data_IF_170443216676
#
_entry.id   IF_170443216676
#
_cell.length_a   1.000
_cell.length_b   1.000
_cell.length_c   1.000
_cell.angle_alpha   90.00
_cell.angle_beta   90.00
_cell.angle_gamma   90.00
#
_symmetry.space_group_name_H-M   'P 1'
#
loop_
_entity.id
_entity.type
_entity.pdbx_description
1 polymer ?
#
# COMPACT_ATOMS: atom_id res chain seq x y z
N UNK A 1 -33.62 38.27 -4.60
CA UNK A 1 -32.38 37.11 -4.60
C UNK A 1 -32.51 36.16 -4.21
N UNK A 2 -32.90 35.05 -4.84
CA UNK A 2 -32.99 34.07 -3.60
C UNK A 2 -31.68 32.97 -4.04
N UNK A 3 -30.93 32.84 -2.92
CA UNK A 3 -29.25 32.53 -3.15
C UNK A 3 -30.15 30.80 -2.92
N UNK A 4 -29.72 30.27 -3.85
CA UNK A 4 -30.10 28.54 -4.24
C UNK A 4 -29.12 28.12 -3.43
N UNK A 5 -29.44 27.69 -2.23
CA UNK A 5 -28.12 26.81 -1.58
C UNK A 5 -28.01 25.70 -2.46
N UNK A 6 -26.45 25.34 -2.79
CA UNK A 6 -25.82 24.30 -3.53
C UNK A 6 -26.06 23.25 -2.47
N UNK A 7 -26.89 21.93 -2.87
CA UNK A 7 -26.96 20.85 -2.13
C UNK A 7 -25.65 19.97 -2.23
N UNK A 8 -24.64 20.17 -1.54
CA UNK A 8 -23.74 19.38 -1.39
C UNK A 8 -23.86 18.49 -0.29
N UNK A 9 -22.94 17.08 -0.95
CA UNK A 9 -22.46 15.83 -0.07
C UNK A 9 -22.51 16.37 1.82
N UNK A 10 -22.04 17.03 2.39
CA UNK A 10 -22.02 17.48 3.79
C UNK A 10 -22.64 18.10 4.02
N UNK A 11 -23.96 19.12 3.77
CA UNK A 11 -25.14 19.35 3.67
C UNK A 11 -26.28 18.21 4.04
N UNK A 12 -25.96 17.27 2.74
CA UNK A 12 -27.87 16.27 2.80
C UNK A 12 -26.76 15.44 4.44
N UNK A 13 -25.21 15.41 4.32
CA UNK A 13 -25.49 14.20 5.88
C UNK A 13 -24.97 14.97 7.15
N UNK A 14 -24.95 16.42 7.08
CA UNK A 14 -25.25 17.50 8.23
C UNK A 14 -27.06 17.17 8.57
N UNK A 15 -27.88 16.95 7.63
CA UNK A 15 -29.32 16.97 8.00
C UNK A 15 -30.04 15.36 8.00
N UNK A 16 -28.90 14.62 7.10
CA UNK A 16 -29.87 13.40 7.61
C UNK A 16 -28.19 12.61 7.81
N UNK A 17 -28.00 12.27 8.89
CA UNK A 17 -26.52 11.81 9.51
C UNK A 17 -26.79 10.47 8.81
N UNK A 18 -25.49 9.40 8.24
CA UNK A 18 -25.50 8.64 8.41
C UNK A 18 -25.98 7.29 9.44
N UNK A 19 -27.05 6.16 8.82
CA UNK A 19 -27.12 5.18 9.86
C UNK A 19 -26.08 4.81 10.85
N UNK A 20 -26.01 4.73 12.05
CA UNK A 20 -25.13 3.73 12.60
C UNK A 20 -25.90 2.87 13.97
N UNK A 21 -25.15 2.27 14.56
CA UNK A 21 -25.48 1.30 15.41
C UNK A 21 -26.03 1.70 16.30
N UNK A 22 -25.92 3.34 17.00
CA UNK A 22 -26.31 4.52 17.92
C UNK A 22 -28.28 4.25 17.53
N UNK A 23 -28.67 4.53 16.12
CA UNK A 23 -29.78 4.35 15.65
C UNK A 23 -30.81 2.95 16.09
N UNK A 24 -30.17 1.81 16.65
CA UNK A 24 -30.81 0.90 17.05
C UNK A 24 -31.14 0.39 18.92
N UNK A 25 -31.31 2.04 19.54
CA UNK A 25 -30.95 1.93 21.20
C UNK A 25 -32.51 2.05 21.70
N UNK A 26 -33.75 2.65 20.61
CA UNK A 26 -34.46 3.30 21.47
C UNK A 26 -35.78 2.49 21.39
N UNK A 27 -35.99 0.99 20.86
CA UNK A 27 -37.22 0.30 21.01
C UNK A 27 -36.76 -1.18 22.19
N UNK A 28 -38.00 -1.34 23.04
CA UNK A 28 -37.85 -2.40 23.69
C UNK A 28 -38.41 -3.88 23.22
N UNK A 29 -37.43 -4.81 23.15
CA UNK A 29 -38.01 -5.94 22.68
C UNK A 29 -36.52 -6.68 22.78
N UNK A 30 -36.87 -7.99 22.93
CA UNK A 30 -35.57 -8.90 23.21
C UNK A 30 -34.38 -9.32 22.45
N UNK A 31 -35.04 -8.57 21.11
CA UNK A 31 -34.00 -8.47 19.92
C UNK A 31 -33.30 -7.47 19.91
N UNK A 32 -33.70 -6.50 20.95
CA UNK A 32 -33.24 -5.05 20.75
C UNK A 32 -32.07 -5.02 21.91
N UNK A 33 -32.51 -5.66 22.48
CA UNK A 33 -31.16 -6.45 23.73
C UNK A 33 -30.45 -7.30 23.35
N UNK A 34 -30.86 -8.54 22.58
CA UNK A 34 -29.91 -9.16 21.65
C UNK A 34 -28.77 -8.23 20.52
N UNK A 35 -28.73 -7.45 19.95
CA UNK A 35 -28.33 -6.33 19.41
C UNK A 35 -27.64 -5.30 20.10
N UNK A 36 -28.21 -4.82 21.75
CA UNK A 36 -27.05 -4.25 22.18
C UNK A 36 -26.53 -4.71 22.61
N UNK A 37 -25.83 -6.12 23.07
CA UNK A 37 -25.16 -6.59 23.77
C UNK A 37 -23.98 -7.45 22.61
N UNK A 38 -24.88 -7.28 21.54
CA UNK A 38 -23.69 -8.00 20.32
C UNK A 38 -23.03 -6.32 20.12
N UNK A 39 -23.64 -5.32 20.08
CA UNK A 39 -22.98 -4.02 19.67
C UNK A 39 -21.90 -3.31 20.91
N UNK A 40 -22.22 -3.42 22.28
CA UNK A 40 -21.19 -3.57 23.81
C UNK A 40 -20.27 -4.53 23.05
N UNK A 41 -19.90 -5.59 22.61
CA UNK A 41 -18.74 -6.44 22.50
C UNK A 41 -18.20 -5.88 20.74
N UNK A 42 -19.19 -5.86 20.11
CA UNK A 42 -18.11 -4.88 18.85
C UNK A 42 -17.76 -3.54 18.87
N UNK A 43 -17.60 -2.99 19.86
CA UNK A 43 -17.35 -1.32 20.07
C UNK A 43 -16.00 -1.13 19.23
N UNK A 44 -16.46 -0.44 18.54
CA UNK A 44 -15.07 -0.35 17.20
C UNK A 44 -13.48 0.32 18.25
N UNK A 45 -12.59 -0.75 17.91
CA UNK A 45 -11.21 -0.19 18.53
C UNK A 45 -10.45 0.65 17.97
N UNK A 46 -9.89 1.66 18.81
CA UNK A 46 -8.61 2.36 18.17
C UNK A 46 -6.97 2.10 18.78
N UNK A 47 -6.62 1.75 18.07
CA UNK A 47 -5.24 1.59 18.85
C UNK A 47 -4.35 2.78 19.71
N UNK A 48 -3.82 2.55 20.33
CA UNK A 48 -2.99 4.21 21.36
C UNK A 48 -2.48 4.74 20.81
N UNK A 49 -2.42 5.61 20.29
CA UNK A 49 -1.37 7.10 20.32
C UNK A 49 0.08 7.02 20.33
N UNK A 50 0.29 6.31 21.81
CA UNK A 50 1.78 6.54 22.09
C UNK A 50 2.03 4.76 22.03
N UNK A 51 2.99 4.22 20.27
CA UNK A 51 3.29 2.83 19.86
C UNK A 51 4.68 2.74 20.48
N UNK A 52 4.93 3.80 22.00
CA UNK A 52 6.37 3.84 22.50
C UNK A 52 6.86 2.31 22.84
N UNK A 53 5.45 1.90 23.27
CA UNK A 53 5.64 0.25 24.30
C UNK A 53 6.11 -0.77 22.48
N UNK A 54 5.90 -0.70 21.75
CA UNK A 54 6.45 -1.06 20.74
C UNK A 54 7.83 -1.59 19.90
N UNK A 55 8.77 -0.55 20.51
CA UNK A 55 9.66 -0.69 20.01
C UNK A 55 10.84 -1.67 19.90
N UNK A 56 10.70 -2.44 20.77
CA UNK A 56 11.67 -3.59 21.35
C UNK A 56 11.34 -5.17 21.12
N UNK A 57 10.53 -4.84 19.80
CA UNK A 57 10.09 -6.98 20.16
C UNK A 57 10.54 -7.07 18.43
N UNK A 58 11.42 -7.41 18.59
CA UNK A 58 11.97 -8.75 17.34
C UNK A 58 10.61 -10.03 17.35
N UNK A 59 9.82 -9.82 17.95
CA UNK A 59 8.54 -10.65 18.97
C UNK A 59 7.10 -10.95 17.84
N UNK A 60 6.54 -12.34 17.11
CA UNK A 60 4.84 -11.80 16.59
C UNK A 60 4.59 -11.30 18.00
N UNK A 61 3.42 -10.02 17.89
CA UNK A 61 2.27 -10.27 18.21
C UNK A 61 2.22 -10.24 19.76
N UNK A 62 2.17 -9.05 20.54
CA UNK A 62 0.91 -8.37 21.46
C UNK A 62 -0.05 -8.25 20.59
N UNK A 63 -0.65 -8.65 19.52
CA UNK A 63 -1.71 -8.60 19.35
C UNK A 63 -3.06 -8.53 20.30
N UNK A 64 -3.72 -7.67 20.54
CA UNK A 64 -4.70 -7.54 21.41
C UNK A 64 -5.42 -8.98 21.23
N UNK A 65 -5.23 -9.40 22.50
CA UNK A 65 -6.29 -10.75 22.45
C UNK A 65 -7.62 -10.08 22.62
N UNK A 66 -8.54 -10.30 21.12
CA UNK A 66 -9.55 -10.35 21.26
C UNK A 66 -10.41 -11.15 22.31
N UNK A 67 -11.39 -10.41 22.84
CA UNK A 67 -11.76 -11.06 24.00
C UNK A 67 -12.79 -12.34 24.02
N UNK A 68 -12.93 -13.37 23.84
CA UNK A 68 -13.96 -14.56 23.14
C UNK A 68 -15.11 -13.86 23.68
N UNK A 69 -16.21 -13.95 22.69
CA UNK A 69 -17.63 -13.88 23.33
C UNK A 69 -18.51 -14.61 24.36
N UNK A 70 -18.91 -14.07 24.72
CA UNK A 70 -19.62 -15.28 25.84
C UNK A 70 -20.52 -16.22 25.17
N UNK A 71 -21.03 -16.91 26.19
CA UNK A 71 -22.80 -17.96 25.35
C UNK A 71 -23.77 -16.65 25.11
N UNK A 72 -23.76 -15.43 26.21
CA UNK A 72 -24.84 -14.88 25.98
C UNK A 72 -24.62 -13.78 24.29
N UNK A 73 -22.96 -13.28 24.05
CA UNK A 73 -23.17 -12.76 22.78
C UNK A 73 -22.97 -14.00 21.72
N UNK A 74 -22.66 -14.91 21.85
CA UNK A 74 -23.16 -16.43 21.13
C UNK A 74 -24.08 -16.45 20.80
N UNK A 75 -25.00 -16.60 21.24
CA UNK A 75 -26.75 -16.84 21.46
C UNK A 75 -27.08 -15.43 20.73
N UNK A 76 -26.87 -13.93 20.90
CA UNK A 76 -27.26 -12.97 20.33
C UNK A 76 -26.60 -12.69 18.92
N UNK A 77 -25.57 -13.57 18.63
CA UNK A 77 -25.00 -13.52 16.99
C UNK A 77 -25.96 -14.44 16.17
N UNK A 78 -26.32 -15.43 16.65
CA UNK A 78 -27.16 -16.71 16.35
C UNK A 78 -28.57 -16.16 15.81
N UNK A 79 -28.82 -15.37 16.56
CA UNK A 79 -30.45 -14.76 16.66
C UNK A 79 -30.70 -13.48 15.69
N UNK A 80 -29.04 -12.33 15.52
CA UNK A 80 -29.60 -11.48 14.74
C UNK A 80 -28.61 -11.16 13.53
N UNK A 81 -27.96 -12.40 13.18
CA UNK A 81 -27.02 -12.38 12.13
C UNK A 81 -27.44 -14.07 11.50
N UNK A 82 -28.61 -14.51 11.64
CA UNK A 82 -29.15 -15.80 11.42
C UNK A 82 -28.97 -15.88 9.36
N UNK A 83 -29.40 -14.56 8.80
CA UNK A 83 -30.07 -14.87 7.33
C UNK A 83 -28.74 -13.77 6.85
N UNK A 84 -28.35 -14.01 5.32
CA UNK A 84 -27.23 -13.21 4.70
C UNK A 84 -27.55 -11.75 4.44
N UNK A 85 -28.91 -11.15 4.89
CA UNK A 85 -29.42 -10.33 3.96
C UNK A 85 -29.44 -9.11 5.33
N UNK A 86 -29.89 -10.03 6.64
CA UNK A 86 -28.99 -9.19 8.12
C UNK A 86 -27.99 -8.90 8.38
N UNK A 87 -27.17 -10.13 7.96
CA UNK A 87 -25.53 -9.67 7.99
C UNK A 87 -25.49 -8.64 6.76
N UNK A 88 -25.74 -8.28 5.82
CA UNK A 88 -25.33 -7.61 4.67
C UNK A 88 -25.46 -6.29 6.11
N UNK A 89 -26.53 -5.85 5.81
CA UNK A 89 -27.34 -4.52 6.90
C UNK A 89 -26.26 -4.38 8.30
N UNK A 90 -26.20 -5.58 9.14
CA UNK A 90 -25.08 -5.27 9.77
C UNK A 90 -24.10 -4.50 9.73
N UNK A 91 -23.66 -5.64 8.64
CA UNK A 91 -22.03 -4.76 8.17
C UNK A 91 -21.91 -3.73 7.65
N UNK A 92 -22.69 -2.97 7.21
CA UNK A 92 -23.51 -1.75 6.57
C UNK A 92 -23.34 -0.49 7.85
N UNK A 93 -24.19 -0.60 8.62
CA UNK A 93 -24.25 -0.06 10.15
C UNK A 93 -22.93 -0.11 10.78
N UNK A 94 -22.35 -1.46 10.98
CA UNK A 94 -21.15 -1.78 11.71
C UNK A 94 -20.10 -0.52 10.78
N UNK A 95 -19.78 -0.67 10.02
CA UNK A 95 -18.86 -0.16 8.51
C UNK A 95 -18.97 1.60 9.12
N UNK A 96 -20.29 1.91 9.36
CA UNK A 96 -20.27 3.19 9.70
C UNK A 96 -19.81 3.55 11.26
N UNK A 97 -20.17 3.07 11.77
CA UNK A 97 -19.51 3.40 12.61
C UNK A 97 -18.20 3.00 13.22
N UNK A 98 -17.65 2.23 12.57
CA UNK A 98 -15.54 1.84 12.30
C UNK A 98 -15.30 3.30 11.64
N UNK A 99 -15.91 3.63 10.77
CA UNK A 99 -15.26 4.65 10.16
C UNK A 99 -14.96 6.35 10.65
N UNK A 100 -16.31 5.96 11.38
CA UNK A 100 -16.40 7.59 12.42
C UNK A 100 -14.75 7.37 13.72
N UNK A 101 -14.83 6.16 13.81
CA UNK A 101 -13.75 6.23 14.80
C UNK A 101 -12.58 6.24 14.27
N UNK A 102 -12.69 5.57 13.25
CA UNK A 102 -11.14 5.33 12.62
C UNK A 102 -11.00 6.86 12.17
N UNK A 103 -11.46 7.71 11.33
CA UNK A 103 -11.27 9.14 10.79
C UNK A 103 -10.93 9.65 12.09
N UNK A 104 -11.67 9.99 13.27
CA UNK A 104 -11.79 10.95 13.63
C UNK A 104 -10.18 10.78 15.03
N UNK A 105 -10.15 9.05 14.38
CA UNK A 105 -8.18 8.56 14.78
C UNK A 105 -7.11 8.82 14.55
N UNK A 106 -7.29 9.03 13.05
CA UNK A 106 -6.48 9.51 11.97
C UNK A 106 -6.22 10.90 12.59
N UNK A 107 -7.41 11.93 11.90
CA UNK A 107 -6.88 13.41 12.37
C UNK A 107 -6.02 13.40 13.09
N UNK A 108 -6.60 13.13 14.68
CA UNK A 108 -5.88 13.02 15.88
C UNK A 108 -4.59 13.03 15.89
N UNK A 109 -4.15 12.32 14.90
CA UNK A 109 -2.41 11.72 14.56
C UNK A 109 -1.89 12.50 13.64
N UNK A 110 -2.79 12.90 12.25
CA UNK A 110 -1.79 13.99 11.38
C UNK A 110 -1.04 15.23 12.23
N UNK A 111 -1.13 15.56 13.16
CA UNK A 111 -0.35 16.52 14.03
C UNK A 111 0.68 15.75 14.91
N UNK A 112 0.69 14.44 14.52
CA UNK A 112 1.72 13.73 15.47
C UNK A 112 3.04 13.26 14.83
N UNK A 113 3.14 13.47 13.37
CA UNK A 113 4.18 13.14 12.24
C UNK A 113 5.19 11.66 13.15
N UNK A 114 4.04 10.86 12.92
CA UNK A 114 4.55 9.42 13.03
C UNK A 114 5.97 9.04 11.93
N UNK A 115 5.98 8.13 12.36
CA UNK A 115 7.15 7.70 11.16
C UNK A 115 6.56 6.16 10.50
N UNK A 116 6.75 6.02 9.38
CA UNK A 116 6.47 4.97 8.51
C UNK A 116 5.79 3.73 9.21
N UNK A 117 6.73 2.92 9.84
CA UNK A 117 6.39 1.97 10.81
C UNK A 117 5.61 1.92 11.77
N UNK A 118 5.10 2.79 12.12
CA UNK A 118 4.15 3.17 13.01
C UNK A 118 3.26 3.23 12.13
N UNK A 119 2.92 3.83 11.25
CA UNK A 119 1.39 3.56 10.59
C UNK A 119 1.11 1.92 10.34
N UNK A 120 2.33 1.14 9.05
CA UNK A 120 2.18 0.04 8.95
C UNK A 120 1.31 -0.49 10.78
N UNK A 121 1.99 -0.27 11.64
CA UNK A 121 1.81 -0.91 12.68
C UNK A 121 0.41 -0.79 13.15
N UNK A 122 -0.18 0.40 13.35
CA UNK A 122 -1.78 0.67 13.15
C UNK A 122 -2.26 -0.20 11.99
N UNK A 123 -1.85 -0.69 10.98
CA UNK A 123 -2.89 -1.15 9.98
C UNK A 123 -2.95 -2.48 10.76
N UNK A 124 -1.69 -3.18 10.80
CA UNK A 124 -1.75 -4.39 11.35
C UNK A 124 -2.69 -4.91 12.34
N UNK A 125 -2.77 -3.38 13.36
CA UNK A 125 -3.60 -3.85 14.87
C UNK A 125 -4.70 -3.60 13.92
N UNK A 126 -5.29 -2.93 13.37
CA UNK A 126 -6.59 -2.78 13.17
C UNK A 126 -7.45 -4.16 12.36
N UNK A 127 -6.59 -4.24 11.48
CA UNK A 127 -6.80 -5.37 10.25
C UNK A 127 -6.95 -6.84 11.16
N UNK A 128 -6.08 -6.71 12.21
CA UNK A 128 -5.91 -8.38 13.04
C UNK A 128 -7.70 -8.01 14.27
N UNK A 129 -7.62 -6.89 14.83
CA UNK A 129 -8.74 -6.40 15.98
C UNK A 129 -10.16 -6.73 14.96
N UNK A 130 -10.20 -6.14 13.88
CA UNK A 130 -11.63 -6.69 12.64
C UNK A 130 -11.92 -8.01 12.72
N UNK A 131 -10.46 -8.19 12.01
CA UNK A 131 -10.69 -10.01 11.22
C UNK A 131 -10.74 -10.92 12.35
N UNK A 132 -10.21 -10.98 13.85
CA UNK A 132 -10.57 -11.71 14.76
C UNK A 132 -11.94 -11.32 15.38
N UNK A 133 -12.39 -10.69 15.56
CA UNK A 133 -14.05 -10.18 16.03
C UNK A 133 -14.95 -11.07 14.51
N UNK A 134 -14.61 -10.87 13.64
CA UNK A 134 -15.37 -11.65 12.30
C UNK A 134 -15.39 -13.22 12.51
N UNK A 135 -14.26 -13.60 12.98
CA UNK A 135 -14.21 -14.91 13.14
C UNK A 135 -15.49 -15.33 14.11
N UNK A 136 -15.64 -14.68 15.10
CA UNK A 136 -16.64 -15.06 16.17
C UNK A 136 -17.99 -14.67 15.40
N UNK A 137 -18.30 -13.83 14.37
CA UNK A 137 -19.39 -13.53 13.69
C UNK A 137 -19.87 -14.63 12.94
N UNK A 138 -19.17 -15.71 12.30
CA UNK A 138 -19.72 -16.43 11.50
C UNK A 138 -20.78 -15.98 9.85
N UNK A 139 -19.79 -14.94 9.71
CA UNK A 139 -20.55 -14.25 8.39
C UNK A 139 -20.08 -15.26 7.26
N UNK A 140 -21.38 -15.33 6.52
CA UNK A 140 -20.92 -15.67 4.96
C UNK A 140 -19.62 -15.46 4.52
N UNK A 141 -18.98 -15.92 3.71
CA UNK A 141 -17.28 -15.45 2.77
C UNK A 141 -17.77 -14.10 1.93
N UNK A 142 -19.15 -14.13 1.36
CA UNK A 142 -19.32 -12.91 0.92
C UNK A 142 -19.53 -11.59 1.25
N UNK A 143 -20.39 -11.61 2.51
CA UNK A 143 -20.40 -10.88 3.58
C UNK A 143 -19.28 -10.10 4.48
N UNK A 144 -18.20 -11.59 4.38
CA UNK A 144 -16.62 -11.35 4.90
C UNK A 144 -15.91 -10.85 3.95
N UNK A 145 -16.27 -10.57 2.54
CA UNK A 145 -15.25 -10.02 1.66
C UNK A 145 -15.85 -8.77 1.56
N UNK A 146 -17.23 -7.79 1.13
CA UNK A 146 -18.01 -6.95 0.94
C UNK A 146 -17.04 -6.12 2.95
N UNK A 147 -17.31 -6.78 3.81
CA UNK A 147 -16.82 -6.03 5.04
C UNK A 147 -15.15 -5.80 4.86
N UNK A 148 -14.12 -6.59 4.42
CA UNK A 148 -12.80 -6.44 4.50
C UNK A 148 -12.60 -5.31 2.96
N UNK A 149 -13.47 -5.51 2.16
CA UNK A 149 -13.39 -4.31 0.48
C UNK A 149 -13.62 -2.67 1.55
N UNK A 150 -14.72 -2.69 2.61
CA UNK A 150 -14.84 -1.55 3.04
C UNK A 150 -13.83 -1.06 4.22
N UNK A 151 -13.51 -1.84 4.80
CA UNK A 151 -12.79 -1.65 5.97
C UNK A 151 -11.57 -1.00 5.30
N UNK A 152 -10.92 -2.08 4.22
CA UNK A 152 -9.36 -1.80 3.62
C UNK A 152 -9.71 -0.09 2.84
N UNK A 153 -10.76 0.62 2.37
CA UNK A 153 -11.45 0.99 1.88
C UNK A 153 -11.50 2.50 3.15
N UNK A 154 -11.91 2.32 4.01
CA UNK A 154 -11.65 3.23 5.50
C UNK A 154 -10.26 3.44 5.63
N UNK A 155 -9.53 2.85 5.80
CA UNK A 155 -7.85 2.57 6.21
C UNK A 155 -7.32 3.38 5.13
N UNK A 156 -7.14 3.18 3.98
CA UNK A 156 -7.01 3.62 2.90
C UNK A 156 -7.44 4.99 2.71
N UNK A 157 -8.14 5.53 2.71
CA UNK A 157 -9.02 6.87 2.47
C UNK A 157 -8.17 8.03 3.62
N UNK A 158 -7.93 7.33 4.94
CA UNK A 158 -7.72 8.02 5.70
C UNK A 158 -5.95 8.01 6.03
N UNK A 159 -6.04 6.94 5.13
CA UNK A 159 -4.13 7.49 5.11
C UNK A 159 -3.93 8.18 4.15
N UNK A 160 -4.54 8.44 2.84
CA UNK A 160 -4.18 8.88 1.83
C UNK A 160 -4.61 10.44 1.71
N UNK A 161 -5.40 10.68 2.42
CA UNK A 161 -5.78 11.92 3.03
C UNK A 161 -4.83 13.51 2.80
N UNK A 162 -5.23 14.13 1.91
CA UNK A 162 -3.91 15.24 1.53
C UNK A 162 -3.11 16.13 2.62
N UNK A 163 -3.51 15.74 3.98
CA UNK A 163 -3.51 15.99 5.13
C UNK A 163 -2.39 15.22 5.53
N UNK A 164 -2.67 13.88 5.43
CA UNK A 164 -1.65 12.99 5.53
C UNK A 164 -0.15 13.01 5.00
N UNK A 165 1.08 12.62 5.63
CA UNK A 165 2.11 12.70 5.71
C UNK A 165 2.42 11.28 4.53
N UNK A 166 1.69 10.39 5.31
CA UNK A 166 1.88 8.66 4.69
C UNK A 166 2.62 8.59 3.59
N UNK A 167 1.93 9.02 2.35
CA UNK A 167 2.82 8.90 1.15
C UNK A 167 4.01 9.56 1.11
N UNK A 168 4.31 10.52 1.46
CA UNK A 168 5.64 11.28 1.18
C UNK A 168 6.58 9.68 1.88
N UNK A 169 6.45 9.88 3.27
CA UNK A 169 7.22 9.01 4.28
C UNK A 169 7.08 7.59 3.71
N UNK A 170 6.09 6.82 2.88
CA UNK A 170 6.38 5.31 2.23
C UNK A 170 7.17 5.72 1.03
N UNK A 171 6.92 6.47 0.19
CA UNK A 171 8.43 7.23 -0.88
C UNK A 171 9.79 6.72 -0.21
N UNK A 172 9.63 7.88 0.68
CA UNK A 172 10.87 7.76 1.18
C UNK A 172 11.27 6.34 1.67
N UNK A 173 10.43 5.82 2.65
CA UNK A 173 11.28 4.76 3.22
C UNK A 173 11.58 3.36 2.14
N UNK A 174 10.71 3.45 0.82
CA UNK A 174 10.66 2.22 -0.02
C UNK A 174 12.31 2.60 -0.80
N UNK A 175 12.78 3.96 -0.92
CA UNK A 175 13.78 4.62 -1.33
C UNK A 175 15.16 4.16 -0.93
N UNK A 176 14.72 4.37 0.23
CA UNK A 176 15.91 4.01 1.16
C UNK A 176 15.92 2.60 1.02
N UNK A 177 14.92 1.49 1.57
CA UNK A 177 15.78 0.17 1.87
C UNK A 177 15.59 -0.73 0.27
N UNK A 178 14.86 -0.33 -0.68
CA UNK A 178 15.32 -0.62 -1.48
C UNK A 178 16.70 -0.60 -2.48
N UNK A 179 16.89 0.90 -2.53
CA UNK A 179 18.04 1.28 -3.39
C UNK A 179 19.41 1.65 -1.86
N UNK A 180 18.87 2.32 -1.19
CA UNK A 180 20.33 2.93 -0.26
C UNK A 180 20.63 1.88 0.33
N UNK A 181 19.96 0.89 1.47
CA UNK A 181 20.52 0.04 2.13
C UNK A 181 21.04 -1.24 1.21
N UNK A 182 20.74 -1.28 -0.02
CA UNK A 182 20.60 -2.71 -0.74
C UNK A 182 20.08 -3.94 0.51
N UNK A 183 19.03 -3.61 1.14
CA UNK A 183 18.68 -4.65 2.01
C UNK A 183 18.22 -5.87 1.65
N UNK A 184 18.11 -6.40 0.17
CA UNK A 184 17.72 -7.68 -0.48
C UNK A 184 19.22 -7.73 -0.99
N UNK A 185 20.28 -7.41 -0.78
CA UNK A 185 21.97 -8.34 -0.86
C UNK A 185 21.99 -9.69 -0.14
N UNK A 186 21.23 -9.57 1.04
CA UNK A 186 20.84 -10.71 1.65
C UNK A 186 19.69 -11.58 2.23
N UNK A 187 19.37 -11.95 1.45
CA UNK A 187 17.82 -12.98 1.93
C UNK A 187 17.17 -13.53 2.94
N UNK A 188 18.44 -14.04 3.80
CA UNK A 188 17.83 -14.27 5.09
C UNK A 188 18.33 -13.28 6.49
N UNK A 189 18.01 -11.74 6.01
CA UNK A 189 18.40 -11.05 6.96
C UNK A 189 17.06 -10.22 7.59
N UNK A 190 16.91 -10.35 8.71
CA UNK A 190 15.82 -9.64 9.56
C UNK A 190 15.04 -8.38 8.47
N UNK A 191 15.95 -7.32 8.44
CA UNK A 191 15.62 -6.46 7.25
C UNK A 191 14.65 -6.92 6.10
N UNK A 192 15.14 -7.66 5.37
CA UNK A 192 14.49 -8.69 4.26
C UNK A 192 13.16 -8.97 4.64
N UNK A 193 12.57 -9.60 5.39
CA UNK A 193 11.50 -10.51 6.23
C UNK A 193 10.38 -9.12 6.28
N UNK A 194 11.31 -7.76 7.39
CA UNK A 194 10.18 -6.60 7.63
C UNK A 194 9.99 -6.03 6.76
N UNK A 195 10.84 -5.72 5.14
CA UNK A 195 10.40 -5.28 3.89
C UNK A 195 9.37 -6.15 3.65
N UNK A 196 8.89 -7.52 3.75
CA UNK A 196 7.92 -8.51 2.78
C UNK A 196 6.82 -8.22 3.23
N UNK A 197 7.04 -8.30 5.16
CA UNK A 197 5.66 -7.89 5.90
C UNK A 197 4.85 -6.98 6.04
N UNK A 198 5.77 -5.76 5.86
CA UNK A 198 5.34 -4.20 5.39
C UNK A 198 4.72 -4.08 3.78
N UNK A 199 4.97 -4.83 2.63
CA UNK A 199 4.86 -5.14 1.19
C UNK A 199 3.71 -5.55 1.63
N UNK A 200 3.21 -7.01 1.92
CA UNK A 200 1.93 -7.67 1.84
C UNK A 200 1.10 -7.23 3.28
N UNK A 201 1.16 -6.50 3.90
CA UNK A 201 0.48 -5.44 4.51
C UNK A 201 -0.62 -4.30 3.81
N UNK A 202 0.80 -3.89 3.35
CA UNK A 202 0.07 -2.36 2.32
C UNK A 202 -0.77 -3.49 1.18
N UNK A 203 -0.43 -4.51 0.59
CA UNK A 203 -1.31 -5.10 -0.42
C UNK A 203 -2.44 -5.59 0.43
N UNK A 204 -2.64 -5.89 1.49
CA UNK A 204 -3.64 -6.55 2.06
C UNK A 204 -5.14 -5.40 2.18
N UNK A 205 -4.35 -4.18 2.17
CA UNK A 205 -5.08 -3.20 2.43
C UNK A 205 -6.16 -2.51 0.98
N UNK A 206 -5.02 -2.86 -0.03
CA UNK A 206 -5.75 -2.59 -1.33
C UNK A 206 -4.90 -1.30 -1.76
N UNK A 207 -3.25 -1.21 -1.57
CA UNK A 207 -2.45 -0.58 -1.84
C UNK A 207 -1.41 -1.12 -3.30
N UNK A 208 -1.91 -1.78 -3.47
CA UNK A 208 -0.99 -2.68 -4.73
C UNK A 208 -0.47 -1.70 -5.91
N UNK A 209 -1.55 -0.88 -6.37
CA UNK A 209 -1.49 -0.22 -7.86
C UNK A 209 -0.34 0.97 -6.89
N UNK A 210 -0.72 1.71 -5.57
CA UNK A 210 -0.01 2.81 -5.42
C UNK A 210 1.71 2.42 -4.92
N UNK A 211 1.84 1.38 -4.61
CA UNK A 211 3.19 0.59 -4.30
C UNK A 211 3.28 0.05 -5.27
N UNK A 212 3.04 -0.37 -6.34
CA UNK A 212 3.51 -0.68 -8.33
C UNK A 212 3.96 0.84 -8.83
N UNK A 213 2.98 1.93 -8.38
CA UNK A 213 3.67 3.11 -8.95
C UNK A 213 4.67 3.86 -8.49
N UNK A 214 4.91 3.68 -6.86
CA UNK A 214 5.98 4.35 -6.32
C UNK A 214 7.23 3.45 -6.68
N UNK A 215 7.34 2.21 -6.92
CA UNK A 215 8.54 1.27 -7.43
C UNK A 215 8.96 1.39 -8.37
N UNK A 216 7.63 2.03 -9.46
CA UNK A 216 8.21 1.78 -10.99
C UNK A 216 8.80 3.13 -10.90
N UNK A 217 8.35 4.53 -10.81
CA UNK A 217 9.35 5.22 -10.12
C UNK A 217 10.20 5.78 -9.74
N UNK A 218 10.74 4.95 -9.17
CA UNK A 218 12.29 5.24 -8.46
C UNK A 218 12.77 3.81 -9.07
N UNK A 219 12.71 3.00 -9.62
CA UNK A 219 13.32 2.39 -10.44
C UNK A 219 13.80 3.38 -11.97
N UNK A 220 12.75 3.74 -12.25
CA UNK A 220 13.62 4.96 -13.56
C UNK A 220 14.35 5.65 -13.47
N UNK A 221 14.36 6.38 -11.85
CA UNK A 221 15.16 7.36 -11.35
C UNK A 221 16.36 7.08 -11.12
N UNK A 222 16.59 6.04 -10.81
CA UNK A 222 17.38 5.34 -10.03
C UNK A 222 18.64 4.89 -11.87
N UNK A 223 17.81 4.44 -12.66
CA UNK A 223 18.12 3.81 -13.69
C UNK A 223 18.78 5.10 -14.70
N UNK A 224 18.16 6.90 -14.52
CA UNK A 224 18.39 8.07 -15.25
C UNK A 224 19.27 8.43 -14.36
N UNK A 225 19.79 8.57 -13.22
CA UNK A 225 20.73 8.65 -12.44
C UNK A 225 21.95 7.91 -12.36
N UNK A 226 21.91 6.26 -12.86
CA UNK A 226 23.27 5.90 -12.74
C UNK A 226 23.60 5.62 -14.65
N UNK A 227 22.83 6.05 -15.81
CA UNK A 227 23.20 6.40 -16.90
C UNK A 227 23.80 7.99 -16.87
N UNK A 228 23.19 8.67 -16.46
CA UNK A 228 23.68 10.20 -16.53
C UNK A 228 25.00 10.33 -15.85
N UNK A 229 25.62 9.44 -14.49
CA UNK A 229 26.52 9.09 -13.76
C UNK A 229 27.67 8.58 -14.19
N UNK A 230 27.66 7.55 -14.97
CA UNK A 230 28.38 6.61 -15.04
C UNK A 230 28.74 6.45 -16.76
N UNK A 231 27.62 7.33 -17.94
CA UNK A 231 27.67 6.74 -19.16
C UNK A 231 28.28 8.47 -19.90
N UNK A 232 28.40 9.51 -19.14
CA UNK A 232 27.94 11.04 -19.63
C UNK A 232 29.49 11.17 -19.95
N UNK A 233 30.08 11.93 -21.08
CA UNK A 233 31.05 11.85 -21.67
C UNK A 233 32.09 11.07 -21.68
N UNK A 234 31.31 9.85 -21.90
CA UNK A 234 32.36 8.23 -22.07
C UNK A 234 31.81 7.62 -23.09
N UNK A 235 32.55 7.82 -24.23
CA UNK A 235 32.37 7.71 -25.64
C UNK A 235 33.07 6.19 -26.02
N UNK A 236 34.45 6.00 -25.23
CA UNK A 236 35.55 5.26 -25.97
C UNK A 236 35.82 3.81 -25.51
N UNK A 237 34.30 3.65 -24.61
CA UNK A 237 33.87 2.19 -24.29
C UNK A 237 32.61 1.61 -24.88
N UNK A 238 32.26 0.35 -24.54
CA UNK A 238 30.54 0.11 -24.73
C UNK A 238 30.27 0.52 -23.28
N UNK A 239 29.00 0.31 -22.98
CA UNK A 239 28.00 0.67 -22.16
C UNK A 239 26.72 0.09 -21.93
N UNK A 240 26.49 -0.79 -23.22
CA UNK A 240 25.14 -1.54 -22.59
C UNK A 240 24.87 -2.36 -21.85
N UNK A 241 26.51 -3.37 -21.94
CA UNK A 241 26.67 -4.30 -21.03
C UNK A 241 26.86 -4.04 -19.47
N UNK A 242 27.15 -2.48 -19.77
CA UNK A 242 27.70 -2.50 -17.93
C UNK A 242 25.78 -2.01 -17.46
N UNK A 243 25.38 -1.33 -18.41
CA UNK A 243 23.52 -1.01 -17.89
C UNK A 243 22.72 -2.52 -17.70
N UNK A 244 23.07 -3.30 -18.43
CA UNK A 244 21.84 -4.54 -18.59
C UNK A 244 22.53 -5.00 -17.29
N UNK A 245 23.91 -5.41 -17.08
CA UNK A 245 23.95 -6.26 -15.77
C UNK A 245 23.50 -5.19 -14.12
N UNK A 246 23.56 -3.70 -14.58
CA UNK A 246 23.16 -2.60 -13.41
C UNK A 246 21.57 -3.43 -13.35
N UNK A 247 21.08 -3.35 -14.68
CA UNK A 247 19.31 -3.11 -14.35
C UNK A 247 19.24 -5.01 -13.83
N UNK A 248 19.94 -6.02 -14.13
CA UNK A 248 19.88 -7.74 -13.72
C UNK A 248 20.44 -7.67 -12.50
N UNK A 249 21.47 -6.87 -11.53
CA UNK A 249 21.72 -7.14 -10.88
C UNK A 249 21.42 -6.42 -9.31
N UNK A 250 20.95 -4.99 -10.21
CA UNK A 250 20.97 -4.44 -8.84
C UNK A 250 19.03 -3.64 -9.20
N UNK A 251 18.73 -3.49 -10.30
CA UNK A 251 17.03 -2.45 -10.14
C UNK A 251 16.52 -3.67 -10.02
N UNK A 252 16.10 -4.97 -10.92
CA UNK A 252 14.99 -5.89 -11.31
C UNK A 252 14.89 -6.82 -9.92
N UNK A 253 15.77 -6.95 -9.18
CA UNK A 253 15.81 -8.22 -8.07
C UNK A 253 14.73 -7.16 -6.67
N UNK A 254 15.21 -6.45 -6.59
CA UNK A 254 14.38 -5.58 -5.91
C UNK A 254 12.99 -4.76 -6.48
N UNK A 255 12.75 -4.67 -7.52
CA UNK A 255 11.49 -4.25 -8.62
C UNK A 255 10.39 -5.19 -8.53
N UNK A 256 11.20 -6.40 -8.51
CA UNK A 256 10.59 -7.61 -8.52
C UNK A 256 9.92 -8.46 -7.54
N UNK A 257 10.34 -7.91 -6.24
CA UNK A 257 10.42 -8.79 -4.81
C UNK A 257 8.84 -7.61 -4.79
N UNK A 258 9.02 -6.10 -4.85
CA UNK A 258 7.45 -5.41 -4.76
C UNK A 258 6.48 -6.62 -5.43
N UNK A 259 6.37 -6.10 -6.91
CA UNK A 259 5.77 -6.89 -7.84
C UNK A 259 5.09 -8.06 -7.87
N UNK A 260 6.09 -8.86 -7.14
CA UNK A 260 5.37 -10.41 -6.81
C UNK A 260 4.37 -10.49 -5.73
N UNK A 261 4.63 -9.61 -4.85
CA UNK A 261 3.50 -9.38 -3.31
C UNK A 261 2.45 -8.81 -3.89
N UNK A 262 2.44 -7.73 -5.12
CA UNK A 262 1.27 -6.71 -5.03
C UNK A 262 0.38 -7.10 -6.40
N UNK A 263 1.10 -8.49 -7.10
CA UNK A 263 -0.27 -8.60 -8.10
C UNK A 263 -1.01 -10.07 -7.75
N UNK A 264 -1.80 -10.26 -8.06
CA UNK A 264 -3.12 -11.15 -7.68
C UNK A 264 -3.15 -12.51 -7.85
N UNK A 265 -1.42 -12.69 -9.30
CA UNK A 265 -1.56 -14.19 -9.87
C UNK A 265 0.21 -14.29 -9.81
N UNK A 266 0.39 -15.68 -9.67
CA UNK A 266 1.88 -15.97 -9.27
C UNK A 266 2.25 -15.19 -10.89
N UNK A 267 3.98 -14.65 -11.01
CA UNK A 267 4.39 -14.03 -11.88
C UNK A 267 4.65 -15.12 -12.90
N UNK A 268 3.89 -15.19 -14.19
CA UNK A 268 4.36 -16.16 -14.91
C UNK A 268 6.07 -16.03 -15.10
N UNK A 269 6.79 -16.83 -16.09
CA UNK A 269 7.89 -16.85 -16.00
C UNK A 269 7.82 -15.51 -17.55
N UNK A 270 6.55 -15.72 -18.24
CA UNK A 270 6.47 -14.84 -19.18
C UNK A 270 6.34 -13.40 -18.69
N UNK A 271 5.69 -12.91 -17.62
CA UNK A 271 5.40 -11.46 -17.36
C UNK A 271 6.82 -11.17 -16.76
N UNK A 272 6.99 -11.98 -16.01
CA UNK A 272 8.70 -11.61 -15.02
C UNK A 272 9.74 -11.21 -16.33
N UNK A 273 9.88 -11.81 -17.18
CA UNK A 273 10.67 -11.61 -18.64
C UNK A 273 9.98 -10.04 -19.27
N UNK A 274 8.92 -9.81 -19.25
CA UNK A 274 8.47 -8.36 -19.46
C UNK A 274 8.89 -7.50 -19.17
N UNK A 275 9.26 -7.56 -17.57
CA UNK A 275 9.45 -6.41 -16.46
C UNK A 275 10.82 -6.06 -16.57
N UNK A 276 11.62 -7.38 -17.02
CA UNK A 276 12.60 -6.95 -17.02
C UNK A 276 13.36 -6.74 -18.37
N UNK A 277 13.10 -6.91 -19.50
CA UNK A 277 12.68 -6.03 -21.00
C UNK A 277 12.28 -4.75 -20.69
N UNK A 278 11.18 -4.38 -20.23
CA UNK A 278 10.70 -3.05 -19.97
C UNK A 278 11.78 -1.92 -19.68
N UNK A 279 12.80 -2.66 -18.52
CA UNK A 279 13.69 -1.62 -17.38
C UNK A 279 14.35 -1.42 -18.12
N UNK A 280 15.16 -2.63 -18.64
CA UNK A 280 16.40 -2.94 -19.58
C UNK A 280 15.93 -1.45 -21.21
N UNK A 281 14.56 -1.25 -21.66
CA UNK A 281 14.37 -0.61 -22.44
C UNK A 281 14.80 0.90 -22.12
N UNK A 282 13.72 1.01 -21.08
CA UNK A 282 14.24 2.62 -20.59
C UNK A 282 15.36 2.99 -20.42
N UNK A 283 16.19 1.87 -19.63
CA UNK A 283 17.58 2.27 -19.58
C UNK A 283 18.58 2.50 -20.65
N UNK A 284 18.32 1.80 -22.26
CA UNK A 284 18.88 1.70 -23.93
C UNK A 284 17.83 3.49 -23.58
N UNK A 285 16.46 3.31 -23.89
CA UNK A 285 16.24 4.84 -24.44
C UNK A 285 16.71 6.08 -23.66
N UNK A 286 17.23 5.91 -22.23
CA UNK A 286 18.17 7.13 -21.69
C UNK A 286 19.05 7.50 -21.97
N UNK A 287 20.01 6.33 -22.26
CA UNK A 287 21.33 5.85 -22.81
C UNK A 287 21.39 7.13 -24.47
N UNK A 288 20.16 6.19 -25.10
CA UNK A 288 20.11 7.38 -26.33
C UNK A 288 20.11 8.84 -26.31
N UNK A 289 19.08 8.73 -25.51
CA UNK A 289 18.81 10.76 -25.16
C UNK A 289 20.01 11.11 -24.42
N UNK A 290 20.86 10.73 -23.77
CA UNK A 290 22.27 11.48 -23.79
C UNK A 290 22.90 11.19 -24.64
N UNK A 291 23.04 10.19 -25.40
CA UNK A 291 23.96 10.66 -26.50
C UNK A 291 23.32 11.58 -27.61
N UNK A 292 22.16 11.54 -27.83
CA UNK A 292 21.58 12.70 -28.69
C UNK A 292 22.64 14.04 -27.86
N UNK A 293 21.71 14.53 -26.97
CA UNK A 293 22.39 15.56 -26.19
C UNK A 293 23.95 15.63 -26.27
N UNK A 294 24.60 14.60 -26.15
CA UNK A 294 26.07 14.68 -26.80
C UNK A 294 26.96 14.54 -28.18
N UNK A 295 25.81 14.49 -28.94
CA UNK A 295 26.15 13.75 -30.23
C UNK A 295 27.48 14.98 -30.66
N UNK A 296 27.21 16.56 -30.94
CA UNK A 296 27.99 17.08 -31.44
C UNK A 296 29.37 16.82 -30.39
N UNK A 297 29.72 17.27 -29.71
CA UNK A 297 31.13 16.79 -28.95
C UNK A 297 31.69 15.42 -29.35
N UNK A 298 30.80 14.39 -29.95
CA UNK A 298 31.11 12.67 -30.23
C UNK A 298 31.52 12.90 -31.74
N UNK A 299 30.75 14.00 -32.06
CA UNK A 299 31.10 14.02 -33.72
C UNK A 299 32.99 14.79 -33.59
N UNK A 300 32.87 15.75 -32.85
CA UNK A 300 34.07 16.51 -32.94
C UNK A 300 34.98 15.93 -32.36
N UNK A 301 35.11 14.80 -31.64
CA UNK A 301 36.26 13.87 -30.47
C UNK A 301 36.65 13.04 -31.53
N UNK A 302 35.77 12.59 -33.05
CA UNK A 302 36.00 11.16 -33.74
C UNK A 302 37.71 11.39 -34.47
N UNK A 303 38.55 10.48 -33.96
CA UNK A 303 38.19 8.81 -34.22
C UNK A 303 37.47 8.06 -32.52
N UNK A 304 37.96 9.15 -31.66
CA UNK A 304 38.15 8.74 -30.41
C UNK A 304 36.50 8.04 -29.71
N UNK A 305 35.64 8.86 -30.14
CA UNK A 305 34.37 8.54 -30.23
C UNK A 305 33.58 7.09 -30.54
N UNK A 306 34.54 7.20 -31.37
CA UNK A 306 33.57 6.00 -32.64
C UNK A 306 32.78 4.78 -31.86
N UNK A 307 33.54 4.09 -31.05
CA UNK A 307 32.75 3.51 -30.16
C UNK A 307 31.28 4.02 -29.89
N UNK A 308 31.47 4.94 -29.15
CA UNK A 308 29.81 5.61 -28.75
C UNK A 308 28.85 5.70 -29.67
N UNK A 309 29.65 6.33 -31.24
CA UNK A 309 28.83 6.33 -32.52
C UNK A 309 28.09 5.13 -32.80
N UNK A 310 28.90 3.97 -32.77
CA UNK A 310 28.48 2.40 -33.12
C UNK A 310 27.35 2.39 -32.14
N UNK A 311 27.39 2.05 -30.92
CA UNK A 311 26.60 1.83 -30.32
C UNK A 311 25.14 2.99 -29.68
N UNK A 312 25.36 3.88 -30.50
CA UNK A 312 24.18 4.70 -30.18
C UNK A 312 23.39 4.15 -32.03
N UNK A 313 23.64 3.96 -32.57
CA UNK A 313 23.51 3.52 -34.34
C UNK A 313 22.81 1.73 -33.87
N UNK A 314 23.58 1.22 -33.47
CA UNK A 314 23.03 -0.36 -32.74
C UNK A 314 21.65 -0.37 -32.06
N UNK A 315 21.95 0.91 -31.08
CA UNK A 315 20.19 1.20 -30.48
C UNK A 315 19.32 1.70 -30.97
N UNK A 316 19.75 2.74 -32.02
CA UNK A 316 18.40 3.00 -33.05
C UNK A 316 17.78 2.23 -33.68
N UNK A 317 19.35 1.08 -34.23
CA UNK A 317 18.60 0.12 -35.25
C UNK A 317 17.24 -0.66 -34.95
N UNK A 318 17.74 -0.82 -33.11
CA UNK A 318 16.65 -1.83 -32.56
C UNK A 318 15.62 -1.76 -32.26
N UNK A 319 15.06 0.05 -31.99
CA UNK A 319 14.13 0.61 -31.47
C UNK A 319 12.76 0.38 -32.87
N UNK A 320 12.88 -0.73 -33.48
CA UNK A 320 11.63 -1.08 -34.47
C UNK A 320 10.53 -1.90 -33.99
#
# INVERSE_FOLDING_TARGET
MDTQAEINADLISSIIPFPNLTDLSNTTSDFDNDIQILLDWLSPYIPATSLTKYRDCGSPLLLLRVQEPSQRVKSAIRGCLKDEVNQIQFIELYINTINEKVSQFFESIVTKNLKFIEYVNIIKILLHYYNSQFEYLNLSDNVYKKFQAKLSFIITCNLLNEQSSFRAKMNQFFEESLYVRATLSNPSSSITLNLIDIISTLASIGMSDLLNEIVIKLSIDKIKHFTNTYSRNVWNKPLLSTINNFIQNEIYPNFYIVISYTTSSNLTDSMNNVYLYELVRIAHDELINLRIQEIYSMVLQYPESQVGLNELHYCLSKVK
#
